data_IF_114041848510
#
_entry.id   IF_114041848510
#
_cell.length_a   1.000
_cell.length_b   1.000
_cell.length_c   1.000
_cell.angle_alpha   90.00
_cell.angle_beta   90.00
_cell.angle_gamma   90.00
#
_symmetry.space_group_name_H-M   'P 1'
#
loop_
_entity.id
_entity.type
_entity.pdbx_description
1 polymer ?
#
# COMPACT_ATOMS: atom_id res chain seq x y z
N UNK A 1 -14.61 -22.18 -45.59
CA UNK A 1 -15.82 -20.76 -45.28
C UNK A 1 -16.99 -20.91 -45.05
N UNK A 2 -17.75 -21.33 -45.93
CA UNK A 2 -19.64 -21.54 -45.57
C UNK A 2 -19.93 -22.86 -44.78
N UNK A 3 -19.30 -23.83 -44.85
CA UNK A 3 -18.84 -25.13 -43.87
C UNK A 3 -18.72 -24.66 -42.64
N UNK A 4 -17.46 -24.36 -42.41
CA UNK A 4 -16.96 -23.89 -41.39
C UNK A 4 -17.75 -22.96 -40.31
N UNK A 5 -18.34 -21.53 -40.99
CA UNK A 5 -19.30 -20.60 -40.49
C UNK A 5 -20.66 -21.74 -40.44
N UNK A 6 -21.33 -22.88 -40.95
CA UNK A 6 -22.28 -23.77 -40.12
C UNK A 6 -22.11 -24.75 -38.92
N UNK A 7 -20.35 -24.74 -38.96
CA UNK A 7 -20.17 -25.85 -37.86
C UNK A 7 -20.23 -24.85 -36.14
N UNK A 8 -20.15 -23.41 -36.61
CA UNK A 8 -20.48 -22.57 -35.03
C UNK A 8 -21.88 -23.55 -34.41
N UNK A 9 -21.90 -24.18 -33.15
CA UNK A 9 -22.59 -24.46 -32.55
C UNK A 9 -23.68 -23.56 -31.97
N UNK A 10 -25.10 -23.37 -31.62
CA UNK A 10 -26.13 -22.34 -31.12
C UNK A 10 -25.37 -22.27 -29.94
N UNK A 11 -25.95 -20.98 -29.55
CA UNK A 11 -25.65 -20.25 -27.96
C UNK A 11 -26.02 -21.27 -26.99
N UNK A 12 -27.39 -21.76 -27.51
CA UNK A 12 -28.35 -22.84 -26.07
C UNK A 12 -27.29 -24.15 -26.09
N UNK A 13 -27.05 -24.65 -27.47
CA UNK A 13 -26.13 -26.05 -27.49
C UNK A 13 -24.58 -25.49 -26.47
N UNK A 14 -24.12 -24.23 -26.48
CA UNK A 14 -22.81 -24.15 -25.92
C UNK A 14 -22.97 -24.16 -23.91
N UNK A 15 -24.34 -23.71 -24.00
CA UNK A 15 -24.84 -22.98 -22.77
C UNK A 15 -25.20 -24.62 -22.00
N UNK A 16 -25.63 -25.87 -22.95
CA UNK A 16 -26.10 -26.80 -22.29
C UNK A 16 -24.39 -28.11 -21.60
N UNK A 17 -23.32 -27.63 -22.27
CA UNK A 17 -22.45 -28.35 -22.05
C UNK A 17 -22.29 -28.14 -20.47
N UNK A 18 -21.66 -29.02 -20.41
CA UNK A 18 -21.71 -29.45 -18.61
C UNK A 18 -20.71 -28.54 -18.05
N UNK A 19 -19.23 -28.22 -18.98
CA UNK A 19 -18.59 -27.43 -19.31
C UNK A 19 -18.64 -25.98 -18.31
N UNK A 20 -19.77 -25.36 -19.11
CA UNK A 20 -20.41 -24.16 -19.04
C UNK A 20 -21.61 -24.21 -18.23
N UNK A 21 -22.71 -25.09 -17.90
CA UNK A 21 -23.60 -25.04 -16.55
C UNK A 21 -23.09 -25.12 -15.68
N UNK A 22 -22.20 -25.53 -15.44
CA UNK A 22 -21.44 -25.71 -13.74
C UNK A 22 -21.34 -23.73 -13.18
N UNK A 23 -21.45 -23.11 -14.17
CA UNK A 23 -21.34 -22.01 -13.86
C UNK A 23 -23.21 -21.25 -14.07
N UNK A 24 -23.82 -21.31 -14.20
CA UNK A 24 -25.01 -21.23 -13.95
C UNK A 24 -25.41 -20.79 -12.62
N UNK A 25 -24.78 -22.23 -11.81
CA UNK A 25 -25.19 -22.52 -10.15
C UNK A 25 -24.55 -20.76 -9.53
N UNK A 26 -23.58 -20.14 -9.86
CA UNK A 26 -22.69 -18.83 -9.46
C UNK A 26 -22.99 -17.37 -10.14
N UNK A 27 -23.55 -17.50 -11.31
CA UNK A 27 -23.21 -16.61 -12.18
C UNK A 27 -24.96 -16.20 -13.50
N UNK A 28 -25.20 -14.60 -13.07
CA UNK A 28 -26.50 -14.88 -14.14
C UNK A 28 -26.16 -15.49 -15.24
N UNK A 29 -27.44 -16.08 -15.51
CA UNK A 29 -27.08 -16.62 -17.06
C UNK A 29 -27.03 -15.69 -18.40
N UNK A 30 -27.76 -14.41 -17.96
CA UNK A 30 -27.70 -13.30 -18.99
C UNK A 30 -26.12 -13.02 -19.67
N UNK A 31 -25.19 -13.26 -18.52
CA UNK A 31 -24.04 -12.73 -18.23
C UNK A 31 -23.12 -14.01 -19.27
N UNK A 32 -23.49 -15.18 -18.90
CA UNK A 32 -23.04 -16.51 -19.45
C UNK A 32 -23.40 -16.24 -20.84
N UNK A 33 -24.42 -16.00 -21.45
CA UNK A 33 -24.99 -16.25 -22.74
C UNK A 33 -24.19 -15.19 -23.87
N UNK A 34 -24.32 -13.57 -22.84
CA UNK A 34 -23.61 -12.68 -23.54
C UNK A 34 -22.05 -12.77 -23.93
N UNK A 35 -21.33 -14.11 -23.02
CA UNK A 35 -19.63 -14.13 -22.96
C UNK A 35 -19.82 -15.14 -24.14
N UNK A 36 -21.26 -16.28 -24.27
CA UNK A 36 -21.12 -17.41 -25.26
C UNK A 36 -21.67 -16.24 -26.83
N UNK A 37 -22.29 -15.05 -26.60
CA UNK A 37 -22.35 -14.83 -28.42
C UNK A 37 -21.29 -14.03 -28.35
N UNK A 38 -20.55 -13.27 -27.48
CA UNK A 38 -18.86 -12.46 -28.20
C UNK A 38 -18.37 -13.08 -28.26
N UNK A 39 -17.70 -14.82 -27.88
CA UNK A 39 -17.22 -15.69 -28.43
C UNK A 39 -17.28 -16.34 -29.20
N UNK A 40 -18.69 -16.56 -29.73
CA UNK A 40 -18.92 -17.07 -30.85
C UNK A 40 -18.61 -15.72 -32.17
N UNK A 41 -18.91 -14.24 -31.85
CA UNK A 41 -18.59 -13.25 -32.86
C UNK A 41 -17.55 -13.02 -32.94
N UNK A 42 -16.48 -13.02 -32.08
CA UNK A 42 -14.71 -13.10 -32.39
C UNK A 42 -14.10 -14.56 -32.98
N UNK A 43 -14.92 -15.08 -33.20
CA UNK A 43 -14.67 -16.77 -33.84
C UNK A 43 -15.20 -16.65 -35.31
N UNK A 44 -16.48 -15.76 -35.49
CA UNK A 44 -16.93 -15.71 -36.77
C UNK A 44 -16.29 -14.52 -37.91
N UNK A 45 -16.00 -13.85 -36.31
CA UNK A 45 -15.30 -12.78 -37.36
C UNK A 45 -13.67 -13.19 -37.61
N UNK A 46 -12.96 -14.20 -37.02
CA UNK A 46 -12.13 -14.30 -37.36
C UNK A 46 -11.84 -15.31 -38.36
N UNK A 47 -13.15 -16.41 -39.32
CA UNK A 47 -13.06 -17.59 -40.05
C UNK A 47 -13.80 -16.26 -41.16
N UNK A 48 -13.98 -14.79 -41.01
CA UNK A 48 -14.49 -14.53 -42.38
C UNK A 48 -13.32 -13.46 -42.81
N UNK A 49 -12.37 -13.14 -41.46
CA UNK A 49 -11.13 -12.58 -41.73
C UNK A 49 -9.89 -13.01 -42.27
N UNK A 50 -9.88 -14.86 -42.37
CA UNK A 50 -8.86 -15.57 -42.69
C UNK A 50 -8.00 -15.68 -41.94
N UNK A 51 -8.44 -15.29 -40.69
CA UNK A 51 -6.79 -15.75 -39.70
C UNK A 51 -6.39 -17.09 -39.71
N UNK A 52 -5.16 -16.74 -39.80
CA UNK A 52 -4.34 -18.19 -40.42
C UNK A 52 -3.95 -18.85 -39.05
N UNK A 53 -3.84 -18.15 -37.76
CA UNK A 53 -3.52 -19.21 -36.85
C UNK A 53 -5.05 -20.26 -36.67
N UNK A 54 -6.17 -19.27 -36.75
CA UNK A 54 -7.22 -20.25 -36.08
C UNK A 54 -7.57 -21.65 -37.44
N UNK A 55 -6.77 -20.84 -38.68
CA UNK A 55 -7.16 -21.88 -39.76
C UNK A 55 -6.22 -23.05 -39.43
N UNK A 56 -5.16 -22.58 -39.05
CA UNK A 56 -4.04 -23.79 -38.85
C UNK A 56 -4.38 -25.23 -37.48
N UNK A 57 -5.20 -24.07 -36.31
CA UNK A 57 -5.53 -24.96 -35.45
C UNK A 57 -6.84 -25.92 -35.87
N UNK A 58 -7.46 -25.25 -36.50
CA UNK A 58 -8.75 -26.28 -37.65
C UNK A 58 -8.46 -27.07 -38.13
N UNK A 59 -6.90 -27.12 -38.76
CA UNK A 59 -6.73 -28.56 -39.78
C UNK A 59 -6.34 -29.38 -39.09
N UNK A 60 -6.05 -29.60 -37.69
CA UNK A 60 -5.48 -30.40 -36.69
C UNK A 60 -6.57 -31.62 -36.31
N UNK A 61 -7.99 -31.10 -37.08
CA UNK A 61 -9.25 -31.65 -35.84
C UNK A 61 -10.01 -32.41 -36.89
N UNK A 62 -10.03 -33.85 -37.16
CA UNK A 62 -10.33 -34.89 -37.93
C UNK A 62 -11.91 -34.79 -38.32
N UNK A 63 -12.28 -33.86 -37.12
CA UNK A 63 -13.78 -33.35 -37.54
C UNK A 63 -14.24 -32.20 -37.08
N UNK A 64 -14.03 -31.19 -38.32
CA UNK A 64 -14.00 -29.66 -37.91
C UNK A 64 -15.26 -29.12 -37.57
N UNK A 65 -16.45 -29.88 -36.64
CA UNK A 65 -17.11 -29.74 -35.75
C UNK A 65 -17.66 -29.58 -34.71
N UNK A 66 -16.29 -30.63 -34.00
CA UNK A 66 -16.00 -30.98 -33.14
C UNK A 66 -15.26 -30.26 -32.65
N UNK A 67 -13.96 -29.65 -33.42
CA UNK A 67 -12.70 -29.04 -33.40
C UNK A 67 -13.66 -27.68 -33.14
N UNK A 68 -14.63 -27.10 -33.50
CA UNK A 68 -15.12 -25.72 -33.35
C UNK A 68 -15.46 -25.57 -32.13
N UNK A 69 -16.64 -26.72 -31.49
CA UNK A 69 -16.65 -26.54 -30.23
C UNK A 69 -15.91 -27.02 -29.43
N UNK A 70 -15.20 -27.72 -29.37
CA UNK A 70 -14.07 -27.58 -28.04
C UNK A 70 -13.26 -26.13 -28.02
N UNK A 71 -13.00 -25.88 -29.34
CA UNK A 71 -12.55 -24.47 -28.97
C UNK A 71 -13.39 -23.15 -28.31
N UNK A 72 -14.65 -23.08 -28.71
CA UNK A 72 -15.52 -22.37 -28.24
C UNK A 72 -15.39 -22.44 -26.85
N UNK A 73 -15.78 -23.99 -26.21
CA UNK A 73 -15.98 -24.31 -24.81
C UNK A 73 -14.76 -23.65 -24.15
N UNK A 74 -13.61 -23.93 -24.60
CA UNK A 74 -12.85 -23.27 -24.24
C UNK A 74 -12.21 -22.08 -23.77
N UNK A 75 -12.40 -21.11 -25.20
CA UNK A 75 -12.54 -19.56 -25.18
C UNK A 75 -13.59 -19.04 -23.95
N UNK A 76 -14.64 -19.75 -24.37
CA UNK A 76 -15.60 -19.03 -23.51
C UNK A 76 -15.19 -19.48 -21.34
N UNK A 77 -14.88 -20.76 -21.41
CA UNK A 77 -14.64 -20.82 -20.40
C UNK A 77 -13.35 -19.63 -19.74
N UNK A 78 -12.39 -20.09 -20.54
CA UNK A 78 -11.22 -18.84 -20.61
C UNK A 78 -12.13 -17.14 -20.25
N UNK A 79 -12.65 -16.86 -20.80
CA UNK A 79 -13.58 -15.50 -20.47
C UNK A 79 -14.48 -15.62 -19.51
N UNK A 80 -15.32 -16.75 -19.17
CA UNK A 80 -15.79 -16.82 -17.82
C UNK A 80 -15.03 -16.61 -16.65
N UNK A 81 -13.85 -17.03 -16.73
CA UNK A 81 -12.58 -17.50 -15.40
C UNK A 81 -12.13 -15.57 -15.19
N UNK A 82 -11.94 -14.98 -16.87
CA UNK A 82 -11.49 -13.86 -16.89
C UNK A 82 -12.27 -12.97 -15.88
N UNK A 83 -13.30 -12.85 -16.22
CA UNK A 83 -14.50 -11.77 -16.11
C UNK A 83 -15.21 -11.78 -14.98
N UNK A 84 -14.84 -13.38 -14.27
CA UNK A 84 -14.91 -13.54 -12.63
C UNK A 84 -14.02 -13.40 -11.96
N UNK A 85 -12.49 -13.63 -11.97
CA UNK A 85 -11.97 -13.16 -11.42
C UNK A 85 -11.44 -11.72 -10.73
N UNK A 86 -11.45 -12.09 -9.42
CA UNK A 86 -11.29 -10.67 -8.47
C UNK A 86 -10.29 -10.01 -9.24
N UNK A 87 -10.30 -8.93 -9.37
CA UNK A 87 -9.25 -7.92 -10.15
C UNK A 87 -8.84 -7.25 -8.67
N UNK A 88 -9.24 -7.21 -7.44
CA UNK A 88 -8.74 -6.80 -6.26
C UNK A 88 -8.14 -8.34 -5.77
N UNK A 89 -7.05 -8.31 -5.75
CA UNK A 89 -6.37 -10.10 -4.95
C UNK A 89 -5.06 -9.88 -4.07
N UNK A 90 -4.17 -10.70 -3.57
CA UNK A 90 -3.47 -10.78 -2.50
C UNK A 90 -2.22 -11.06 -3.84
N UNK A 91 -1.21 -10.63 -3.48
CA UNK A 91 0.05 -10.60 -4.34
C UNK A 91 1.29 -11.45 -3.39
N UNK A 92 2.22 -11.65 -3.84
CA UNK A 92 3.51 -12.18 -3.15
C UNK A 92 4.11 -11.54 -3.69
N UNK A 93 4.78 -10.70 -2.37
CA UNK A 93 5.69 -9.55 -2.47
C UNK A 93 7.60 -9.89 -3.02
N UNK A 94 7.85 -10.15 -3.84
CA UNK A 94 9.19 -10.57 -3.80
C UNK A 94 10.27 -9.27 -4.17
N UNK A 95 9.63 -7.80 -4.24
CA UNK A 95 10.58 -6.93 -4.38
C UNK A 95 11.39 -6.59 -3.39
N UNK A 96 11.48 -6.52 -2.32
CA UNK A 96 11.97 -6.56 -0.70
C UNK A 96 11.86 -4.68 -0.72
N UNK A 97 11.03 -4.38 -1.17
CA UNK A 97 10.57 -2.93 -0.47
C UNK A 97 8.66 -2.99 -0.12
N UNK A 98 9.34 -2.67 1.34
CA UNK A 98 8.36 -3.04 2.75
C UNK A 98 6.88 -2.36 2.60
N UNK A 99 7.15 -0.83 2.87
CA UNK A 99 6.31 -0.14 2.22
C UNK A 99 6.05 0.12 0.58
N UNK A 100 5.38 -0.61 0.18
CA UNK A 100 5.33 -0.45 -1.29
C UNK A 100 3.97 0.23 -1.47
N UNK A 101 4.46 1.39 -1.94
CA UNK A 101 2.80 1.90 -2.67
C UNK A 101 2.02 1.46 -3.16
N UNK A 102 2.21 0.60 -4.95
CA UNK A 102 1.09 -0.17 -5.38
C UNK A 102 0.50 -1.06 -5.27
N UNK A 103 1.29 -1.85 -3.55
CA UNK A 103 0.70 -3.32 -3.07
C UNK A 103 0.13 -3.03 -2.11
N UNK A 104 -0.22 -1.66 -1.63
CA UNK A 104 -1.15 -1.98 -0.53
C UNK A 104 -0.07 -1.52 0.86
N UNK A 105 1.32 -0.72 0.45
CA UNK A 105 1.78 -0.33 1.92
C UNK A 105 1.77 -1.09 2.70
N UNK A 106 1.67 -0.90 4.14
CA UNK A 106 1.42 -1.94 5.17
C UNK A 106 0.25 -3.21 5.45
N UNK A 107 1.20 -4.25 5.78
CA UNK A 107 -0.18 -5.76 5.66
C UNK A 107 -0.20 -5.65 7.14
N UNK A 108 -1.61 -6.30 7.47
CA UNK A 108 -2.14 -6.07 8.49
C UNK A 108 -1.38 -7.72 9.38
N UNK A 109 -1.53 -7.71 10.76
CA UNK A 109 -0.81 -9.42 11.31
C UNK A 109 -2.20 -10.06 11.25
N UNK A 110 -1.85 -11.69 11.46
CA UNK A 110 -2.77 -12.30 11.08
C UNK A 110 -4.10 -12.26 12.77
N UNK A 111 -3.19 -12.05 13.88
CA UNK A 111 -4.01 -11.76 15.07
C UNK A 111 -5.22 -10.65 15.10
N UNK A 112 -4.61 -9.36 14.15
CA UNK A 112 -5.51 -8.18 14.09
C UNK A 112 -6.37 -8.85 12.98
N UNK A 113 -6.57 -9.59 12.29
CA UNK A 113 -7.16 -9.93 10.88
C UNK A 113 -8.12 -10.98 11.81
N UNK A 114 -8.24 -12.04 12.72
CA UNK A 114 -8.69 -12.42 13.72
C UNK A 114 -9.44 -11.42 14.63
N UNK A 115 -9.12 -11.09 15.24
CA UNK A 115 -9.66 -9.43 16.11
C UNK A 115 -10.61 -8.79 15.04
N UNK A 116 -10.35 -8.45 13.99
CA UNK A 116 -11.36 -7.88 13.00
C UNK A 116 -12.34 -8.75 12.49
N UNK A 117 -12.12 -10.03 12.14
CA UNK A 117 -13.04 -10.97 12.01
C UNK A 117 -14.31 -11.32 12.79
N UNK A 118 -13.70 -11.28 14.09
CA UNK A 118 -14.95 -11.20 15.62
C UNK A 118 -15.49 -9.96 15.99
N UNK A 119 -14.85 -8.51 15.50
CA UNK A 119 -15.64 -7.39 16.18
C UNK A 119 -16.52 -7.13 14.96
N UNK A 120 -15.89 -6.99 13.87
CA UNK A 120 -16.63 -5.95 12.11
C UNK A 120 -17.73 -7.17 11.89
N UNK A 121 -18.05 -8.43 11.68
CA UNK A 121 -19.07 -9.86 11.18
C UNK A 121 -20.31 -9.09 12.37
N UNK A 122 -20.18 -8.77 13.33
CA UNK A 122 -21.03 -8.38 14.66
C UNK A 122 -21.26 -7.20 14.84
N UNK A 123 -22.60 -6.37 15.40
CA UNK A 123 -22.69 -5.67 16.25
C UNK A 123 -21.16 -5.26 16.95
N UNK A 124 -21.77 -4.00 17.85
CA UNK A 124 -20.18 -3.73 18.19
C UNK A 124 -20.68 -2.38 18.99
N UNK A 125 -19.97 -1.88 20.18
CA UNK A 125 -20.03 -0.43 20.79
C UNK A 125 -19.16 0.56 20.36
N UNK A 126 -19.26 0.58 18.80
CA UNK A 126 -18.90 1.58 18.35
C UNK A 126 -19.17 3.05 18.71
N UNK A 127 -20.03 3.53 18.70
CA UNK A 127 -20.63 4.56 19.05
C UNK A 127 -21.63 4.64 19.88
N UNK A 128 -21.10 3.27 20.89
CA UNK A 128 -21.96 3.45 22.39
C UNK A 128 -21.43 2.96 23.41
N UNK A 129 -21.64 4.17 24.39
CA UNK A 129 -21.00 3.71 26.03
C UNK A 129 -21.63 2.39 26.82
N UNK A 130 -21.44 1.33 27.12
CA UNK A 130 -21.29 0.64 27.85
C UNK A 130 -22.11 0.75 29.08
N UNK A 131 -21.22 1.78 30.14
CA UNK A 131 -21.68 2.30 30.95
C UNK A 131 -22.70 2.80 31.42
N UNK A 132 -22.38 4.19 30.52
CA UNK A 132 -23.84 4.77 30.25
C UNK A 132 -25.13 4.58 29.52
N UNK A 133 -24.97 3.03 28.59
CA UNK A 133 -26.04 2.92 27.76
C UNK A 133 -26.80 3.64 27.17
N UNK A 134 -25.49 4.77 26.55
CA UNK A 134 -26.33 5.57 25.61
C UNK A 134 -25.10 6.30 24.51
N UNK A 135 -25.55 7.20 23.53
CA UNK A 135 -24.54 7.63 22.73
C UNK A 135 -23.16 7.68 22.95
N UNK A 136 -22.26 7.66 22.70
CA UNK A 136 -20.63 7.76 23.03
C UNK A 136 -20.31 8.24 21.53
N UNK A 137 -19.08 8.75 21.64
CA UNK A 137 -17.96 8.99 20.78
C UNK A 137 -17.31 7.71 19.95
N UNK A 138 -16.92 7.88 18.53
CA UNK A 138 -16.08 6.49 18.71
C UNK A 138 -14.52 6.50 18.90
N UNK A 139 -13.87 7.86 19.06
CA UNK A 139 -12.99 8.01 19.07
C UNK A 139 -12.51 7.94 20.52
N UNK A 140 -13.16 7.77 21.73
CA UNK A 140 -13.33 7.18 23.13
C UNK A 140 -12.64 5.94 22.88
N UNK A 141 -12.33 5.04 22.34
CA UNK A 141 -11.99 4.04 21.79
C UNK A 141 -10.21 3.72 21.82
N UNK A 142 -9.91 4.79 21.10
CA UNK A 142 -8.79 5.10 20.66
C UNK A 142 -7.52 6.33 21.14
N UNK A 143 -8.14 7.44 21.59
CA UNK A 143 -7.73 8.58 21.81
C UNK A 143 -6.44 8.16 23.34
N UNK A 144 -7.22 7.17 24.37
CA UNK A 144 -6.24 7.05 25.35
C UNK A 144 -5.03 6.13 24.67
N UNK A 145 -4.89 5.05 23.73
CA UNK A 145 -4.05 4.39 23.68
C UNK A 145 -3.15 5.44 22.67
N UNK A 146 -3.82 6.41 21.83
CA UNK A 146 -2.51 7.32 21.61
C UNK A 146 -2.01 8.53 22.49
N UNK A 147 -2.24 8.72 23.26
CA UNK A 147 -2.06 9.64 24.47
C UNK A 147 -1.17 8.75 24.85
N UNK A 148 -1.51 7.75 25.51
CA UNK A 148 -0.47 6.87 26.05
C UNK A 148 0.62 6.56 25.84
N UNK A 149 0.61 6.34 24.43
CA UNK A 149 2.28 5.88 23.34
C UNK A 149 2.97 7.35 22.75
N UNK A 150 2.02 8.27 23.02
CA UNK A 150 2.84 9.40 22.13
C UNK A 150 2.93 10.66 23.13
N UNK A 151 2.49 10.70 24.01
CA UNK A 151 2.48 11.76 25.84
C UNK A 151 2.21 12.86 25.07
N UNK A 152 0.70 12.80 24.15
CA UNK A 152 -0.10 14.41 23.47
C UNK A 152 -1.18 14.16 24.36
N UNK A 153 -1.40 15.03 25.05
CA UNK A 153 -3.12 15.63 25.53
C UNK A 153 -3.96 14.83 25.11
N UNK A 154 -4.25 14.97 24.01
CA UNK A 154 -6.03 14.43 23.31
C UNK A 154 -5.60 14.19 21.53
N UNK A 155 -6.05 13.56 21.02
CA UNK A 155 -5.42 12.80 20.31
C UNK A 155 -7.16 12.80 19.18
N UNK A 156 -7.19 12.49 17.84
CA UNK A 156 -8.28 11.90 17.27
C UNK A 156 -7.57 11.33 15.62
N UNK A 157 -8.50 10.27 14.94
CA UNK A 157 -8.07 9.90 13.97
C UNK A 157 -9.36 10.48 12.92
N UNK A 158 -9.08 10.15 11.69
CA UNK A 158 -9.75 10.50 10.34
C UNK A 158 -9.18 9.73 9.47
N UNK A 159 -9.72 9.58 8.35
CA UNK A 159 -9.92 8.81 6.79
C UNK A 159 -8.37 8.65 6.61
N UNK A 160 -7.42 9.82 6.50
CA UNK A 160 -5.78 9.60 6.25
C UNK A 160 -5.08 10.74 6.71
N UNK A 161 -3.97 10.48 6.60
CA UNK A 161 -2.90 12.23 6.44
C UNK A 161 -3.21 13.44 6.25
N UNK A 162 -3.38 12.79 4.30
CA UNK A 162 -4.03 13.93 3.26
C UNK A 162 -5.21 14.73 3.98
N UNK A 163 -6.36 13.79 4.87
CA UNK A 163 -7.42 14.70 5.48
C UNK A 163 -6.95 15.12 6.82
N UNK A 164 -6.23 14.32 7.60
CA UNK A 164 -5.77 15.00 8.64
C UNK A 164 -4.82 16.61 8.67
N UNK A 165 -4.33 16.56 7.38
CA UNK A 165 -3.51 17.54 7.04
C UNK A 165 -4.50 19.00 6.39
N UNK A 166 -5.38 18.62 5.89
CA UNK A 166 -6.80 19.22 5.76
C UNK A 166 -7.93 20.22 6.51
N UNK A 167 -7.78 19.11 7.38
CA UNK A 167 -8.66 19.56 8.51
C UNK A 167 -8.19 20.26 9.79
N UNK A 168 -6.65 20.27 9.70
CA UNK A 168 -6.12 21.28 10.81
C UNK A 168 -6.10 22.50 10.30
N UNK A 169 -5.41 22.59 8.98
CA UNK A 169 -5.42 24.02 8.22
C UNK A 169 -7.02 24.71 7.61
N UNK A 170 -7.98 23.61 7.97
CA UNK A 170 -9.24 24.35 7.47
C UNK A 170 -9.40 24.95 9.00
N UNK A 171 -9.86 23.77 9.88
CA UNK A 171 -10.15 24.46 11.13
C UNK A 171 -9.36 24.89 12.42
N UNK A 172 -8.20 25.80 12.11
CA UNK A 172 -6.85 26.39 12.59
C UNK A 172 -6.28 27.63 11.68
N UNK A 173 -6.49 27.59 10.46
CA UNK A 173 -6.02 28.71 9.60
C UNK A 173 -6.93 28.79 8.29
N UNK A 174 -7.93 29.09 8.27
CA UNK A 174 -9.24 29.16 7.14
C UNK A 174 -8.86 30.51 7.33
N UNK A 175 -8.92 31.14 6.21
CA UNK A 175 -8.64 33.22 6.02
C UNK A 175 -7.24 33.50 6.50
N UNK A 176 -6.51 32.60 7.12
CA UNK A 176 -5.39 32.82 7.60
C UNK A 176 -3.90 32.72 7.25
N UNK A 177 -2.93 33.30 6.96
CA UNK A 177 -1.50 32.88 6.71
C UNK A 177 -0.98 31.76 7.68
N UNK A 178 -0.32 30.51 6.29
CA UNK A 178 0.45 29.85 6.89
C UNK A 178 1.77 29.68 6.48
N UNK A 179 2.69 29.82 7.17
CA UNK A 179 4.03 29.89 6.70
C UNK A 179 4.68 28.53 6.61
N UNK A 180 5.38 28.22 5.44
CA UNK A 180 6.02 27.09 5.45
C UNK A 180 7.46 27.18 4.57
N UNK A 181 8.47 25.93 4.49
CA UNK A 181 9.70 26.46 4.24
C UNK A 181 9.55 26.04 2.71
N UNK A 182 9.91 26.42 1.56
CA UNK A 182 10.40 26.35 0.14
C UNK A 182 10.32 24.92 0.34
N UNK A 183 11.31 24.47 0.86
CA UNK A 183 12.37 22.87 0.65
C UNK A 183 11.27 21.78 1.76
N UNK A 184 10.02 22.16 1.63
CA UNK A 184 9.04 21.51 1.96
C UNK A 184 7.23 21.25 1.66
N UNK A 185 7.51 22.14 0.15
CA UNK A 185 6.35 22.01 -0.50
C UNK A 185 6.66 20.91 -1.33
N UNK A 186 5.85 19.60 -0.83
CA UNK A 186 6.08 18.30 -0.78
C UNK A 186 4.98 18.03 -1.94
N UNK A 187 5.39 16.94 -3.04
CA UNK A 187 4.62 16.39 -3.55
C UNK A 187 4.14 14.49 -3.19
N UNK A 188 2.69 14.00 -2.58
CA UNK A 188 3.39 12.47 -2.33
C UNK A 188 2.24 12.15 -2.72
N UNK A 189 2.39 10.60 -3.59
CA UNK A 189 1.58 9.46 -4.06
C UNK A 189 1.45 10.36 -5.50
N UNK A 190 1.93 11.18 -6.09
CA UNK A 190 1.40 11.69 -7.44
C UNK A 190 0.12 12.32 -7.34
N UNK A 191 -1.00 12.78 -6.50
CA UNK A 191 -1.69 13.52 -6.68
C UNK A 191 -2.10 14.95 -4.73
N UNK A 192 -1.43 14.54 -4.37
CA UNK A 192 -1.41 14.86 -2.73
C UNK A 192 -0.07 16.10 -2.85
N UNK A 193 -0.83 17.45 -3.12
CA UNK A 193 0.47 18.76 -3.22
C UNK A 193 -0.07 19.67 -2.06
N UNK A 194 1.07 20.30 -1.06
CA UNK A 194 0.92 20.40 0.37
C UNK A 194 -0.25 22.23 -0.05
N UNK A 195 0.85 22.53 -1.44
CA UNK A 195 -0.20 24.07 -1.38
C UNK A 195 -1.59 23.70 -2.10
N UNK A 196 -1.97 23.04 -2.64
CA UNK A 196 -3.26 22.37 -3.35
C UNK A 196 -3.88 22.34 -2.09
N UNK A 197 -3.57 21.78 -0.99
CA UNK A 197 -4.25 21.27 0.35
C UNK A 197 -4.42 22.48 0.94
N UNK A 198 -3.77 23.30 0.90
CA UNK A 198 -3.75 24.78 1.56
C UNK A 198 -4.53 25.86 0.84
N UNK A 199 -4.51 25.84 -0.22
CA UNK A 199 -5.56 26.77 -1.08
C UNK A 199 -7.21 25.72 -0.92
N UNK A 200 -7.02 24.39 -0.70
CA UNK A 200 -8.36 24.14 -0.64
C UNK A 200 -9.28 23.99 0.63
N UNK A 201 -8.49 24.30 1.83
CA UNK A 201 -8.51 24.38 3.42
C UNK A 201 -9.16 25.91 3.87
N UNK A 202 -8.54 27.00 2.30
CA UNK A 202 -8.92 28.45 2.27
C UNK A 202 -7.55 29.29 3.50
N UNK A 203 -6.08 28.30 3.71
CA UNK A 203 -5.53 28.98 4.18
C UNK A 203 -4.88 29.79 3.07
N UNK A 204 -3.37 30.72 3.51
CA UNK A 204 -3.02 31.12 2.91
C UNK A 204 -1.37 31.13 2.63
N UNK A 205 -0.85 30.38 1.59
CA UNK A 205 0.71 29.73 1.92
C UNK A 205 1.38 31.15 1.66
N UNK A 206 1.87 31.42 2.80
CA UNK A 206 3.44 31.92 2.77
C UNK A 206 4.81 31.38 2.76
N UNK A 207 5.49 30.81 1.59
CA UNK A 207 6.49 30.24 1.44
C UNK A 207 8.24 31.07 2.22
N UNK A 208 8.62 30.37 2.94
CA UNK A 208 10.26 30.90 3.39
C UNK A 208 11.03 30.24 2.92
N UNK A 209 12.06 31.20 2.82
CA UNK A 209 13.36 30.42 2.27
C UNK A 209 13.61 30.03 1.11
N UNK A 210 14.33 29.18 1.22
CA UNK A 210 14.61 28.51 -0.42
C UNK A 210 14.51 27.11 -0.33
N UNK A 211 14.56 26.23 -1.77
CA UNK A 211 14.41 24.77 -1.43
C UNK A 211 15.77 24.01 -0.65
N UNK A 212 16.69 24.22 -1.10
CA UNK A 212 17.78 23.44 -0.43
C UNK A 212 17.92 24.22 0.92
N UNK A 213 17.68 25.79 1.16
CA UNK A 213 18.10 26.09 2.61
C UNK A 213 17.11 27.67 3.29
N UNK A 214 16.75 27.00 4.52
CA UNK A 214 15.55 28.02 5.29
C UNK A 214 16.48 27.72 6.33
N UNK A 215 16.34 29.47 6.72
CA UNK A 215 16.77 29.58 8.04
C UNK A 215 15.73 30.68 9.01
N UNK A 216 16.00 30.29 10.12
CA UNK A 216 15.12 30.50 11.65
C UNK A 216 14.51 32.32 11.43
N UNK A 217 15.16 33.17 10.67
CA UNK A 217 15.51 34.50 10.29
C UNK A 217 14.32 34.80 9.16
N UNK A 218 14.33 33.73 8.63
CA UNK A 218 13.00 33.59 7.21
C UNK A 218 11.77 33.39 7.36
N UNK A 219 11.53 32.72 8.83
CA UNK A 219 10.35 32.58 9.35
C UNK A 219 9.99 33.95 10.17
N UNK A 220 11.21 34.36 11.18
CA UNK A 220 10.76 35.79 11.74
C UNK A 220 10.21 36.28 10.89
N UNK A 221 10.86 37.08 9.80
CA UNK A 221 10.48 38.10 8.91
C UNK A 221 9.01 37.97 8.28
N UNK A 222 8.66 36.49 8.37
CA UNK A 222 6.94 36.35 7.23
C UNK A 222 6.15 36.51 8.49
N UNK A 223 6.39 37.05 9.91
CA UNK A 223 5.26 37.06 10.67
C UNK A 223 4.78 38.04 10.60
N UNK A 224 3.27 37.97 10.49
CA UNK A 224 2.48 39.38 10.44
C UNK A 224 1.52 38.99 11.53
N UNK A 225 0.14 39.81 11.36
CA UNK A 225 -1.09 40.04 12.31
C UNK A 225 -2.08 38.95 11.58
N UNK A 226 -1.94 38.55 10.46
CA UNK A 226 -2.58 37.82 9.67
C UNK A 226 -2.34 35.89 9.83
N UNK A 227 -1.17 35.97 10.47
CA UNK A 227 -0.26 34.76 10.41
C UNK A 227 -0.94 33.55 11.60
N UNK A 228 -1.79 32.79 11.01
CA UNK A 228 -2.89 31.54 11.79
C UNK A 228 -1.69 30.55 12.35
N UNK A 229 -0.95 30.08 11.92
CA UNK A 229 0.22 28.94 12.17
C UNK A 229 1.23 29.02 11.49
N UNK A 230 2.70 28.47 11.84
CA UNK A 230 3.68 27.68 11.26
C UNK A 230 3.53 26.33 10.84
N UNK A 231 3.49 26.18 9.75
CA UNK A 231 3.91 24.34 9.11
C UNK A 231 5.03 23.92 8.90
N UNK A 232 5.51 22.55 10.01
CA UNK A 232 6.66 22.32 9.05
C UNK A 232 6.07 20.66 8.35
N UNK A 233 6.57 20.47 7.35
CA UNK A 233 6.30 19.17 6.79
C UNK A 233 7.62 18.12 6.12
N UNK A 234 7.54 17.42 7.02
CA UNK A 234 8.85 16.45 7.06
C UNK A 234 9.12 15.58 5.45
N UNK A 235 10.18 15.83 4.84
CA UNK A 235 10.23 15.59 3.68
C UNK A 235 10.57 13.74 3.70
N UNK A 236 9.20 12.92 3.53
CA UNK A 236 9.62 11.69 4.17
C UNK A 236 9.25 10.35 2.60
N UNK A 237 9.78 11.49 1.11
CA UNK A 237 9.78 10.61 0.12
C UNK A 237 10.38 11.23 -0.54
N UNK A 238 11.34 11.60 -0.26
CA UNK A 238 12.85 12.53 -0.99
C UNK A 238 13.78 12.85 0.53
N UNK A 239 14.74 13.52 -0.16
CA UNK A 239 16.41 14.10 0.15
C UNK A 239 16.75 14.74 -0.41
N UNK A 240 17.01 16.02 0.10
CA UNK A 240 17.67 16.62 -0.99
C UNK A 240 19.74 16.68 -0.12
N UNK A 241 20.07 16.19 -1.20
CA UNK A 241 21.79 16.14 -1.10
C UNK A 241 22.35 17.30 -1.40
N UNK A 242 23.59 17.66 -0.61
CA UNK A 242 24.23 19.27 -1.29
C UNK A 242 24.50 19.73 -0.12
N UNK A 243 24.40 21.10 -0.54
CA UNK A 243 24.33 22.38 0.37
C UNK A 243 22.69 22.75 0.39
N UNK A 244 22.49 22.25 1.87
CA UNK A 244 21.43 21.92 2.20
C UNK A 244 21.38 22.96 4.01
N UNK A 245 19.95 23.14 4.30
CA UNK A 245 20.00 23.35 5.85
C UNK A 245 18.76 23.80 6.12
N UNK A 246 18.33 23.32 7.11
CA UNK A 246 16.87 23.47 7.53
C UNK A 246 16.48 23.86 8.87
N UNK A 247 15.91 24.77 9.64
CA UNK A 247 15.47 25.12 11.06
C UNK A 247 14.96 23.83 11.96
N UNK A 248 15.70 24.17 12.92
CA UNK A 248 15.52 22.58 14.04
C UNK A 248 13.69 22.72 14.70
N UNK A 249 13.25 21.90 15.01
CA UNK A 249 11.79 21.62 15.43
C UNK A 249 12.12 22.45 16.66
N UNK A 250 12.45 22.71 18.06
CA UNK A 250 13.05 23.19 18.80
C UNK A 250 13.40 24.83 18.42
N UNK A 251 13.99 25.15 17.83
CA UNK A 251 14.28 26.94 17.48
C UNK A 251 12.59 27.40 16.89
N UNK A 252 11.93 26.53 16.17
CA UNK A 252 10.95 26.78 15.03
C UNK A 252 9.62 27.12 16.40
N UNK A 253 9.69 26.27 17.36
CA UNK A 253 8.82 26.31 18.53
C UNK A 253 8.95 27.23 19.57
N UNK A 254 10.22 27.31 19.66
CA UNK A 254 10.17 28.83 20.59
C UNK A 254 10.25 29.93 20.07
N UNK A 255 10.56 30.61 18.47
CA UNK A 255 10.10 31.57 18.03
C UNK A 255 8.66 31.81 17.96
N UNK A 256 7.89 30.65 17.38
CA UNK A 256 6.53 30.30 17.35
C UNK A 256 6.13 30.63 18.41
N UNK A 257 6.08 30.21 19.56
CA UNK A 257 5.39 30.57 20.92
C UNK A 257 6.04 31.81 21.79
N UNK A 258 7.18 32.23 21.53
CA UNK A 258 7.53 33.59 21.93
C UNK A 258 6.65 34.85 21.22
N UNK A 259 5.92 34.32 19.50
CA UNK A 259 4.84 35.19 18.82
C UNK A 259 3.58 35.05 19.32
N UNK A 260 2.85 33.83 20.32
CA UNK A 260 1.82 33.43 20.14
C UNK A 260 0.99 32.51 19.02
N UNK A 261 2.24 31.73 18.34
CA UNK A 261 1.50 31.58 16.95
C UNK A 261 2.12 29.92 17.07
N UNK A 262 0.87 28.93 16.54
CA UNK A 262 0.55 27.69 16.70
C UNK A 262 1.37 27.04 15.75
N UNK A 263 2.19 25.49 16.20
CA UNK A 263 2.74 25.39 15.53
C UNK A 263 2.57 23.77 15.24
N UNK A 264 2.55 23.67 13.52
CA UNK A 264 2.13 21.88 13.29
C UNK A 264 3.05 21.38 12.71
N UNK A 265 3.39 20.27 12.96
CA UNK A 265 4.39 19.38 12.03
C UNK A 265 3.45 18.00 10.83
N UNK A 266 2.93 17.91 10.02
CA UNK A 266 3.40 16.99 9.24
C UNK A 266 4.09 15.95 9.20
N UNK A 267 4.47 15.30 10.09
CA UNK A 267 5.16 13.93 9.35
C UNK A 267 5.21 12.61 9.18
N UNK A 268 3.97 12.58 8.41
CA UNK A 268 3.64 11.91 7.56
C UNK A 268 4.19 10.54 8.38
N UNK A 269 5.08 10.01 8.43
CA UNK A 269 5.68 8.94 8.41
C UNK A 269 5.20 7.75 9.50
N UNK A 270 4.47 8.23 10.55
CA UNK A 270 4.09 7.30 12.08
C UNK A 270 5.11 6.30 12.58
N UNK A 271 6.40 6.82 13.11
CA UNK A 271 6.76 6.29 13.36
C UNK A 271 6.73 6.32 15.02
N UNK A 272 6.75 4.70 15.52
CA UNK A 272 6.62 5.29 16.84
C UNK A 272 7.42 4.37 18.20
N UNK A 273 8.66 4.09 17.69
CA UNK A 273 9.81 3.34 17.77
C UNK A 273 10.81 3.75 17.51
N UNK A 274 11.76 3.64 18.31
CA UNK A 274 13.37 4.51 17.50
C UNK A 274 13.82 2.58 16.84
N UNK A 275 14.49 3.28 15.36
CA UNK A 275 14.41 2.32 14.83
C UNK A 275 16.06 2.18 14.56
N UNK A 276 17.03 3.04 15.24
CA UNK A 276 18.08 3.35 14.58
C UNK A 276 19.10 1.88 15.31
N UNK A 277 18.99 1.35 16.45
CA UNK A 277 19.53 0.10 17.23
C UNK A 277 19.54 -1.05 16.02
N UNK A 278 18.54 -1.10 15.08
CA UNK A 278 18.35 -1.68 13.72
C UNK A 278 19.12 -1.58 12.43
N UNK A 279 19.86 -0.45 12.48
CA UNK A 279 20.59 0.08 11.64
C UNK A 279 19.50 0.62 10.64
N UNK A 280 18.57 1.31 11.06
CA UNK A 280 17.84 2.27 10.00
C UNK A 280 18.25 3.71 10.24
N UNK A 281 18.03 4.91 9.26
CA UNK A 281 18.48 5.99 9.81
C UNK A 281 17.46 6.85 10.66
N UNK A 282 17.75 7.86 11.36
CA UNK A 282 17.26 8.82 12.06
C UNK A 282 15.76 9.42 11.91
N UNK A 283 14.87 8.81 11.87
CA UNK A 283 13.69 9.38 11.44
C UNK A 283 12.74 9.67 12.98
N UNK A 284 12.43 10.96 13.05
CA UNK A 284 11.79 11.23 14.57
C UNK A 284 10.63 10.11 14.71
N UNK A 285 10.54 9.61 16.06
CA UNK A 285 9.08 9.04 16.50
C UNK A 285 8.00 10.25 16.62
N UNK A 286 6.99 10.02 16.70
CA UNK A 286 6.08 10.48 16.82
C UNK A 286 5.98 11.77 18.56
N UNK A 287 6.46 10.41 19.74
CA UNK A 287 7.51 11.29 21.00
C UNK A 287 8.03 12.27 21.05
N UNK A 288 9.48 11.66 20.00
CA UNK A 288 10.06 12.68 19.75
C UNK A 288 9.88 14.28 19.27
N UNK A 289 8.99 14.14 18.44
CA UNK A 289 8.15 15.63 17.79
C UNK A 289 7.60 16.18 18.98
N UNK A 290 6.70 15.76 19.60
CA UNK A 290 6.03 16.38 20.60
C UNK A 290 6.76 16.66 21.68
N UNK A 291 7.33 16.14 22.46
CA UNK A 291 8.90 16.74 23.36
C UNK A 291 9.45 17.57 22.72
N UNK A 292 9.56 18.15 21.91
CA UNK A 292 9.98 19.61 21.06
C UNK A 292 8.98 20.50 21.47
N UNK A 293 7.87 20.50 22.04
CA UNK A 293 7.00 21.18 22.33
C UNK A 293 5.70 21.85 20.74
N UNK A 294 6.11 21.08 19.69
CA UNK A 294 5.05 20.94 18.76
C UNK A 294 3.79 20.66 19.07
N UNK A 295 2.60 21.50 19.04
CA UNK A 295 1.60 21.70 19.23
C UNK A 295 0.41 21.01 18.62
N UNK A 296 0.65 20.59 17.85
CA UNK A 296 -0.22 19.41 17.08
C UNK A 296 0.57 18.16 15.85
N UNK A 297 1.16 17.06 15.85
CA UNK A 297 0.95 16.26 14.80
C UNK A 297 0.59 15.78 14.07
N UNK A 298 0.70 15.41 12.79
CA UNK A 298 -0.17 14.86 11.80
C UNK A 298 0.63 13.96 10.96
N UNK A 299 -0.12 12.31 11.08
CA UNK A 299 0.69 11.22 10.69
C UNK A 299 0.08 9.89 9.89
N UNK A 300 0.45 8.98 9.07
CA UNK A 300 -0.33 8.00 8.55
C UNK A 300 -0.12 6.70 9.35
N UNK A 301 -1.66 6.44 9.25
CA UNK A 301 -1.76 5.25 10.56
C UNK A 301 -0.87 3.70 9.49
N UNK A 302 -0.67 3.81 7.79
CA UNK A 302 -0.31 2.76 7.35
C UNK A 302 1.16 2.67 6.64
N UNK A 303 2.36 3.57 7.15
CA UNK A 303 3.65 3.44 7.20
C UNK A 303 4.06 2.69 7.54
N UNK A 304 5.06 3.75 8.90
CA UNK A 304 5.69 2.79 9.71
C UNK A 304 5.29 2.77 11.10
N UNK A 305 4.12 3.10 11.32
CA UNK A 305 3.00 2.32 12.49
C UNK A 305 2.68 1.49 12.19
N UNK A 306 2.42 0.77 10.81
CA UNK A 306 2.42 -0.48 10.07
C UNK A 306 0.69 -1.01 10.57
N UNK A 307 -0.26 -0.05 10.40
CA UNK A 307 -1.37 -0.41 11.21
C UNK A 307 -2.04 -0.16 9.60
N UNK A 308 -3.64 -0.21 9.68
CA UNK A 308 -4.45 0.32 8.92
C UNK A 308 -4.23 1.80 8.20
N UNK A 309 -5.22 2.47 6.73
CA UNK A 309 -4.93 3.42 6.21
C UNK A 309 -5.59 4.29 7.41
N UNK A 310 -5.24 5.45 8.10
CA UNK A 310 -5.99 6.45 9.03
C UNK A 310 -5.03 7.82 8.94
N UNK A 311 -5.78 8.96 9.34
CA UNK A 311 -5.12 10.01 9.21
C UNK A 311 -4.67 10.19 11.26
N UNK A 312 -4.03 10.38 11.54
CA UNK A 312 -3.78 9.94 13.13
C UNK A 312 -3.66 12.07 13.44
N UNK A 313 -3.88 12.91 14.32
CA UNK A 313 -3.37 14.02 14.79
C UNK A 313 -3.44 14.02 16.34
N UNK A 314 -2.40 14.53 16.71
CA UNK A 314 -2.33 14.39 18.51
C UNK A 314 -1.48 15.20 18.79
N UNK A 315 -1.78 16.09 19.89
CA UNK A 315 -1.12 17.34 20.53
C UNK A 315 -1.93 17.88 21.60
N UNK A 316 -2.20 19.38 21.50
CA UNK A 316 -2.71 19.92 22.60
C UNK A 316 -4.48 19.66 22.40
N UNK A 317 -5.12 19.81 23.91
CA UNK A 317 -6.15 18.81 24.38
C UNK A 317 -7.15 20.49 23.32
N UNK A 318 -6.73 21.58 23.39
CA UNK A 318 -7.47 22.65 23.10
C UNK A 318 -7.89 22.88 21.69
N UNK A 319 -6.93 22.31 20.66
CA UNK A 319 -6.97 22.52 19.49
C UNK A 319 -7.44 21.16 18.90
N UNK A 320 -7.48 20.01 19.28
CA UNK A 320 -8.09 19.08 19.34
C UNK A 320 -9.63 19.26 19.35
N UNK A 321 -10.27 19.83 20.10
CA UNK A 321 -11.34 20.11 20.72
C UNK A 321 -11.81 20.94 19.29
N UNK A 322 -11.04 22.05 19.03
CA UNK A 322 -11.33 23.11 17.87
C UNK A 322 -11.91 21.66 16.50
N UNK A 323 -10.70 20.89 16.20
CA UNK A 323 -10.48 20.26 14.81
C UNK A 323 -12.25 19.07 15.24
N UNK A 324 -12.34 18.87 16.19
CA UNK A 324 -13.69 18.24 17.08
C UNK A 324 -14.44 18.48 16.26
N UNK A 325 -15.42 19.52 16.47
CA UNK A 325 -15.75 20.58 16.15
C UNK A 325 -16.27 20.99 14.72
N UNK A 326 -15.02 20.83 13.95
CA UNK A 326 -15.49 21.42 12.49
C UNK A 326 -16.16 20.45 12.25
N UNK A 327 -17.34 20.70 11.30
CA UNK A 327 -18.11 19.82 10.13
C UNK A 327 -17.63 19.11 9.32
N UNK A 328 -16.04 19.23 8.48
CA UNK A 328 -15.40 18.77 7.44
C UNK A 328 -15.09 17.09 8.86
N UNK A 329 -14.72 17.19 9.84
CA UNK A 329 -14.62 15.93 10.77
C UNK A 329 -15.47 14.92 10.63
N UNK A 330 -17.08 15.74 10.40
CA UNK A 330 -18.03 14.32 9.81
C UNK A 330 -17.70 13.40 8.33
N UNK A 331 -17.37 14.56 7.65
CA UNK A 331 -17.10 13.79 6.09
C UNK A 331 -15.61 12.99 6.23
N UNK A 332 -14.82 13.36 6.97
CA UNK A 332 -13.51 12.65 7.28
C UNK A 332 -12.95 11.65 8.05
N UNK A 333 -14.48 11.06 8.77
CA UNK A 333 -14.52 10.22 10.01
C UNK A 333 -13.98 8.89 9.49
N UNK A 334 -13.22 8.03 9.93
CA UNK A 334 -12.71 6.65 9.90
C UNK A 334 -13.62 6.02 9.78
N UNK A 335 -13.78 5.19 9.30
CA UNK A 335 -14.61 3.58 9.17
C UNK A 335 -14.42 2.41 10.56
N UNK A 336 -15.38 1.99 10.68
CA UNK A 336 -15.60 0.42 11.26
C UNK A 336 -14.46 -0.07 11.25
N UNK A 337 -13.69 -0.69 10.62
CA UNK A 337 -12.85 -1.39 10.21
C UNK A 337 -11.27 -1.25 10.44
N UNK A 338 -10.81 0.20 9.91
CA UNK A 338 -9.79 1.29 10.74
C UNK A 338 -10.11 0.82 11.32
N UNK A 339 -10.83 1.85 11.94
CA UNK A 339 -10.46 1.59 13.45
C UNK A 339 -10.00 1.03 14.68
N UNK A 340 -11.11 -0.22 14.40
CA UNK A 340 -10.53 -1.61 14.89
C UNK A 340 -9.16 -2.08 14.78
N UNK A 341 -9.06 -1.71 13.33
CA UNK A 341 -7.61 -2.77 13.31
C UNK A 341 -6.39 -1.48 13.71
N UNK A 342 -6.85 -0.56 13.99
CA UNK A 342 -5.72 0.62 14.16
C UNK A 342 -5.37 0.58 15.95
N UNK A 343 -6.81 0.23 16.69
CA UNK A 343 -6.76 -0.01 17.78
C UNK A 343 -6.06 -1.73 18.22
N UNK A 344 -6.20 -2.35 17.28
CA UNK A 344 -5.32 -3.88 17.89
C UNK A 344 -3.64 -3.66 17.13
N UNK A 345 -3.14 -2.50 16.44
CA UNK A 345 -2.46 -2.29 16.03
C UNK A 345 -1.57 -1.40 17.29
N UNK A 346 -2.13 -0.52 17.92
CA UNK A 346 -1.57 0.77 18.86
C UNK A 346 -1.54 -0.34 19.70
N UNK A 347 -2.62 -1.68 20.81
CA UNK A 347 -2.45 -2.35 21.96
C UNK A 347 -1.42 -3.01 21.71
N UNK A 348 -0.44 -3.41 20.33
CA UNK A 348 0.86 -4.44 20.45
C UNK A 348 2.08 -3.27 20.73
N UNK A 349 1.67 -1.67 20.48
CA UNK A 349 2.73 -0.88 20.46
C UNK A 349 2.53 -0.65 22.28
N UNK A 350 1.96 -0.98 23.16
CA UNK A 350 2.26 -1.02 24.59
C UNK A 350 3.23 -2.02 25.03
N UNK A 351 3.93 -2.62 24.18
CA UNK A 351 5.03 -3.95 24.61
C UNK A 351 5.93 -3.80 23.00
N UNK A 352 6.84 -2.99 23.18
CA UNK A 352 7.71 -2.61 22.01
C UNK A 352 8.15 -3.81 21.52
N UNK A 353 8.64 -4.91 22.01
CA UNK A 353 8.88 -6.09 21.74
C UNK A 353 7.80 -6.95 20.60
N UNK A 354 6.84 -7.01 21.49
CA UNK A 354 5.68 -7.53 20.78
C UNK A 354 5.34 -6.92 19.22
N UNK A 355 5.49 -5.13 19.38
CA UNK A 355 5.03 -4.57 18.18
C UNK A 355 6.35 -5.11 17.10
N UNK A 356 7.15 -5.33 17.58
CA UNK A 356 8.95 -5.49 16.00
C UNK A 356 8.48 -6.49 15.96
N UNK A 357 7.75 -7.84 16.79
CA UNK A 357 7.69 -9.50 16.12
C UNK A 357 6.49 -9.22 15.49
N UNK A 358 5.43 -8.76 15.83
CA UNK A 358 3.99 -9.04 15.41
C UNK A 358 3.40 -8.03 13.85
N UNK A 359 3.81 -6.78 13.87
CA UNK A 359 3.65 -5.55 13.11
C UNK A 359 4.47 -5.90 12.06
N UNK A 360 3.93 -6.51 10.77
CA UNK A 360 4.06 -7.17 9.76
C UNK A 360 5.46 -6.34 9.05
N UNK A 361 5.08 -4.81 8.96
CA UNK A 361 6.08 -3.90 8.70
C UNK A 361 7.59 -3.45 9.42
N UNK A 362 7.39 -3.63 10.61
CA UNK A 362 8.24 -3.68 11.88
C UNK A 362 9.18 -4.98 11.48
N UNK A 363 8.68 -6.07 11.73
CA UNK A 363 9.79 -7.51 11.24
C UNK A 363 10.26 -7.30 10.09
N UNK A 364 9.46 -6.79 9.32
CA UNK A 364 9.79 -7.09 8.09
C UNK A 364 11.31 -6.08 7.90
N UNK A 365 11.28 -4.80 8.69
CA UNK A 365 12.39 -3.91 9.18
C UNK A 365 13.65 -4.45 9.84
N UNK A 366 12.87 -5.22 10.29
CA UNK A 366 14.11 -5.30 12.00
C UNK A 366 14.72 -7.04 12.04
N UNK A 367 14.14 -7.11 10.74
CA UNK A 367 14.75 -9.11 10.31
C UNK A 367 15.91 -8.94 10.27
N UNK A 368 16.96 -9.97 10.92
CA UNK A 368 18.32 -10.30 10.67
C UNK A 368 18.76 -10.87 9.50
N UNK A 369 19.63 -10.23 8.48
CA UNK A 369 20.65 -10.97 7.60
C UNK A 369 20.89 -12.34 7.68
N UNK A 370 20.53 -12.93 8.61
CA UNK A 370 21.16 -14.33 9.04
C UNK A 370 19.96 -15.36 8.73
N UNK A 371 18.53 -14.56 9.66
CA UNK A 371 17.35 -15.24 8.87
C UNK A 371 17.24 -15.25 7.06
N UNK A 372 17.24 -13.43 7.00
CA UNK A 372 16.75 -13.36 5.53
C UNK A 372 17.56 -14.49 4.45
N UNK A 373 19.08 -14.76 4.58
CA UNK A 373 20.07 -15.41 4.30
C UNK A 373 18.96 -17.18 4.26
N UNK A 374 18.96 -17.41 5.87
CA UNK A 374 17.90 -18.45 5.94
C UNK A 374 17.31 -18.84 5.19
N UNK A 375 16.10 -17.99 4.84
CA UNK A 375 14.75 -18.46 3.85
C UNK A 375 15.04 -18.34 2.41
N UNK A 376 16.58 -16.98 1.99
CA UNK A 376 17.00 -17.06 0.33
C UNK A 376 17.64 -18.72 0.22
N UNK A 377 18.01 -19.51 1.15
CA UNK A 377 18.56 -20.76 0.68
C UNK A 377 17.36 -21.95 0.93
N UNK A 378 16.42 -21.76 1.52
CA UNK A 378 15.12 -22.37 1.51
C UNK A 378 14.47 -22.23 0.27
N UNK A 379 14.43 -21.29 0.00
CA UNK A 379 13.48 -20.79 -1.75
C UNK A 379 14.97 -21.59 -2.68
N UNK A 380 16.07 -21.15 -3.01
CA UNK A 380 17.30 -21.71 -3.62
C UNK A 380 17.33 -22.79 -3.92
N UNK A 381 16.92 -24.06 -2.50
CA UNK A 381 17.05 -25.18 -2.70
C UNK A 381 15.80 -25.96 -3.47
N UNK A 382 14.70 -25.20 -2.98
CA UNK A 382 13.29 -25.59 -3.78
C UNK A 382 13.92 -25.63 -5.32
N UNK A 383 13.96 -24.24 -5.79
CA UNK A 383 14.61 -23.83 -6.70
C UNK A 383 14.88 -25.16 -7.85
N UNK A 384 15.73 -25.17 -7.28
CA UNK A 384 17.61 -25.94 -7.41
C UNK A 384 16.87 -27.38 -8.31
N UNK A 385 16.05 -28.03 -7.63
CA UNK A 385 15.36 -29.41 -7.68
C UNK A 385 15.15 -29.14 -9.19
N UNK A 386 14.43 -28.08 -10.02
CA UNK A 386 13.57 -28.27 -11.22
C UNK A 386 14.40 -27.35 -12.48
N UNK A 387 15.29 -26.88 -11.91
CA UNK A 387 16.02 -25.93 -12.94
C UNK A 387 17.01 -26.66 -13.85
N UNK A 388 16.99 -26.34 -15.27
CA UNK A 388 17.45 -26.92 -16.21
C UNK A 388 18.87 -26.39 -16.41
N UNK A 389 19.89 -26.75 -17.25
CA UNK A 389 21.01 -26.06 -17.89
C UNK A 389 21.02 -24.66 -18.08
N UNK A 390 19.43 -24.78 -18.40
CA UNK A 390 19.45 -23.23 -19.58
C UNK A 390 19.30 -21.81 -18.26
N UNK A 391 18.57 -22.21 -16.59
CA UNK A 391 18.18 -20.92 -15.94
C UNK A 391 19.95 -21.75 -15.02
N UNK A 392 20.39 -20.13 -14.64
CA UNK A 392 21.29 -19.98 -13.57
C UNK A 392 20.76 -19.09 -12.19
N UNK A 393 20.73 -20.19 -11.17
CA UNK A 393 20.37 -19.36 -10.17
C UNK A 393 21.14 -19.24 -9.19
N UNK A 394 21.00 -18.15 -8.54
CA UNK A 394 22.45 -17.44 -7.41
C UNK A 394 21.21 -17.10 -5.85
N UNK A 395 22.28 -17.39 -5.00
CA UNK A 395 22.42 -16.27 -3.68
C UNK A 395 23.14 -15.47 -3.53
N UNK A 396 22.76 -14.18 -3.74
CA UNK A 396 23.25 -12.82 -3.70
C UNK A 396 23.33 -12.09 -2.33
N UNK A 397 24.14 -10.80 -1.87
CA UNK A 397 23.96 -10.11 -0.87
C UNK A 397 23.49 -8.97 -2.16
N UNK A 398 22.57 -8.05 -1.57
CA UNK A 398 21.67 -6.79 -2.44
C UNK A 398 21.07 -6.22 -1.27
N UNK A 399 20.12 -4.99 -1.76
CA UNK A 399 19.66 -3.89 -1.37
C UNK A 399 17.96 -4.40 -1.19
N UNK A 400 17.26 -3.96 0.00
CA UNK A 400 16.06 -3.88 0.13
C UNK A 400 16.07 -2.32 0.50
N UNK A 401 14.34 -1.89 0.46
CA UNK A 401 14.45 -0.45 0.54
C UNK A 401 13.15 -0.18 1.29
N UNK A 402 12.91 0.44 2.32
CA UNK A 402 11.67 1.11 2.82
C UNK A 402 10.96 0.61 2.32
N UNK A 403 10.78 2.21 1.26
CA UNK A 403 9.73 2.67 0.49
C UNK A 403 9.49 4.09 0.64
N UNK A 404 9.16 4.90 -0.40
CA UNK A 404 9.04 6.52 -0.64
C UNK A 404 8.42 6.72 0.53
N UNK A 405 6.91 5.84 0.93
CA UNK A 405 6.77 6.84 2.03
C UNK A 405 7.09 7.19 3.45
N UNK A 406 8.59 6.98 3.39
CA UNK A 406 8.74 7.51 5.02
C UNK A 406 10.46 7.71 5.20
N UNK A 407 11.05 6.80 4.86
CA UNK A 407 12.78 6.58 4.55
C UNK A 407 12.86 6.09 2.93
N UNK A 408 13.03 7.66 2.48
CA UNK A 408 13.26 7.24 1.17
C UNK A 408 14.79 6.79 0.57
N UNK A 409 15.55 7.43 0.96
CA UNK A 409 16.91 7.01 0.95
C UNK A 409 17.62 5.57 1.70
N UNK A 410 17.22 5.35 2.42
CA UNK A 410 17.35 4.16 3.12
C UNK A 410 17.90 2.71 2.50
N UNK A 411 18.83 2.54 2.58
CA UNK A 411 18.93 1.20 2.45
C UNK A 411 19.15 -0.07 2.99
N UNK A 412 18.47 -1.04 2.93
CA UNK A 412 18.62 -2.65 3.87
C UNK A 412 19.07 -3.59 3.48
N UNK A 413 20.33 -3.72 4.03
CA UNK A 413 21.39 -4.62 3.12
C UNK A 413 20.71 -6.05 3.64
N UNK A 414 20.42 -7.09 1.99
CA UNK A 414 19.44 -8.30 2.19
C UNK A 414 19.84 -9.53 1.52
N UNK A 415 19.83 -10.83 1.46
CA UNK A 415 19.88 -11.79 0.55
C UNK A 415 18.73 -12.26 -0.20
N UNK A 416 19.32 -12.10 -1.55
CA UNK A 416 18.49 -12.44 -2.65
C UNK A 416 18.33 -13.44 -3.29
N UNK A 417 17.46 -14.72 -3.73
CA UNK A 417 17.95 -15.64 -4.85
C UNK A 417 17.31 -15.03 -6.28
N UNK A 418 18.45 -14.56 -7.38
CA UNK A 418 18.60 -14.62 -8.00
C UNK A 418 18.48 -15.78 -9.64
N UNK A 419 17.25 -15.38 -10.53
CA UNK A 419 17.05 -16.02 -11.62
C UNK A 419 17.84 -15.52 -13.26
N UNK A 420 18.64 -16.35 -13.81
CA UNK A 420 19.14 -15.83 -14.92
C UNK A 420 19.10 -16.32 -16.14
N UNK A 421 18.89 -15.89 -17.63
CA UNK A 421 18.49 -17.31 -18.41
C UNK A 421 18.19 -16.17 -19.77
N UNK A 422 18.01 -16.57 -20.95
CA UNK A 422 18.40 -15.62 -21.97
C UNK A 422 16.98 -14.33 -21.59
N UNK A 423 17.44 -13.28 -22.21
CA UNK A 423 16.45 -11.99 -21.96
C UNK A 423 15.16 -12.29 -22.49
N UNK A 424 14.92 -12.70 -23.47
CA UNK A 424 13.27 -13.29 -23.93
C UNK A 424 12.75 -14.02 -23.19
N UNK A 425 13.30 -14.93 -22.70
CA UNK A 425 12.88 -16.08 -21.67
C UNK A 425 12.59 -15.34 -20.38
N UNK A 426 13.93 -14.47 -19.70
CA UNK A 426 13.57 -13.78 -18.73
C UNK A 426 12.25 -12.78 -18.68
N UNK A 427 12.27 -11.65 -19.51
CA UNK A 427 11.06 -11.33 -19.37
C UNK A 427 9.70 -11.78 -19.81
N UNK A 428 9.18 -12.81 -20.49
CA UNK A 428 8.51 -13.70 -20.26
C UNK A 428 7.95 -14.32 -18.67
N UNK A 429 9.16 -14.82 -18.15
CA UNK A 429 8.78 -15.54 -17.11
C UNK A 429 8.37 -14.45 -15.86
N UNK A 430 9.11 -13.20 -15.79
CA UNK A 430 8.51 -12.18 -15.10
C UNK A 430 7.01 -11.76 -15.59
N UNK A 431 6.95 -11.61 -16.32
CA UNK A 431 5.21 -11.65 -17.02
C UNK A 431 4.03 -12.38 -17.01
N UNK A 432 5.13 -13.78 -16.55
CA UNK A 432 3.67 -15.34 -16.63
C UNK A 432 3.96 -15.28 -14.89
N UNK A 433 4.82 -14.52 -14.09
CA UNK A 433 4.79 -14.52 -12.91
C UNK A 433 3.49 -13.65 -12.66
N UNK A 434 3.15 -12.43 -12.58
CA UNK A 434 2.21 -12.06 -12.42
C UNK A 434 0.94 -12.56 -12.87
N UNK A 435 0.92 -13.18 -13.60
CA UNK A 435 -0.18 -14.04 -14.14
C UNK A 435 -0.61 -14.83 -13.31
N UNK A 436 -0.10 -15.63 -12.38
CA UNK A 436 0.10 -16.53 -11.17
C UNK A 436 -1.56 -16.22 -10.20
N UNK A 437 -1.69 -17.65 -9.87
CA UNK A 437 -2.87 -17.23 -8.76
C UNK A 437 -2.25 -18.04 -7.33
N UNK A 438 -1.70 -17.09 -6.68
CA UNK A 438 -1.57 -15.63 -6.36
C UNK A 438 -0.20 -15.36 -7.25
N UNK A 439 -0.46 -14.49 -7.83
CA UNK A 439 0.31 -13.35 -8.60
C UNK A 439 1.85 -12.77 -7.30
N UNK A 440 2.91 -13.05 -7.87
CA UNK A 440 4.02 -13.15 -7.76
C UNK A 440 4.95 -11.80 -8.46
N UNK A 441 5.36 -10.67 -7.49
CA UNK A 441 5.76 -9.25 -8.18
C UNK A 441 7.61 -9.32 -7.86
N UNK A 442 8.47 -9.40 -8.92
CA UNK A 442 9.54 -9.25 -8.35
C UNK A 442 10.47 -7.95 -9.17
N UNK A 443 11.52 -7.97 -9.01
CA UNK A 443 12.40 -6.89 -9.21
C UNK A 443 13.42 -7.39 -10.59
N UNK A 444 13.06 -6.47 -11.33
CA UNK A 444 14.16 -6.86 -12.43
C UNK A 444 15.72 -6.19 -12.80
N UNK A 445 16.38 -6.42 -12.35
CA UNK A 445 18.28 -5.88 -11.98
C UNK A 445 19.43 -6.65 -12.60
N UNK A 446 20.02 -5.56 -13.86
CA UNK A 446 20.92 -6.04 -14.19
C UNK A 446 20.70 -7.61 -14.90
N UNK A 447 20.04 -7.46 -15.90
CA UNK A 447 19.38 -8.60 -16.47
C UNK A 447 18.99 -10.21 -15.65
N UNK A 448 19.01 -9.74 -14.39
CA UNK A 448 18.36 -10.68 -13.28
C UNK A 448 17.10 -10.45 -13.23
N UNK A 449 16.12 -11.35 -12.43
CA UNK A 449 15.02 -11.25 -12.07
C UNK A 449 15.42 -11.87 -10.22
N UNK A 450 15.18 -10.91 -9.59
CA UNK A 450 15.45 -10.79 -7.93
C UNK A 450 13.81 -11.39 -7.17
N UNK A 451 14.41 -11.77 -6.51
CA UNK A 451 13.67 -12.66 -5.32
C UNK A 451 14.36 -12.35 -3.90
N UNK A 452 13.52 -11.00 -3.95
CA UNK A 452 14.06 -10.60 -2.36
C UNK A 452 13.29 -10.92 -1.28
N UNK A 453 13.64 -11.60 -0.25
CA UNK A 453 12.88 -12.67 0.78
C UNK A 453 12.94 -11.86 2.01
N UNK A 454 13.20 -10.26 1.99
CA UNK A 454 12.77 -9.32 3.18
C UNK A 454 11.28 -9.39 3.32
N UNK A 455 10.68 -9.74 2.40
CA UNK A 455 9.20 -9.55 2.14
C UNK A 455 8.30 -10.69 1.36
N UNK A 456 9.26 -11.52 1.91
CA UNK A 456 8.61 -13.18 1.79
C UNK A 456 8.50 -13.84 2.94
N UNK A 457 7.17 -13.89 3.38
CA UNK A 457 6.96 -14.83 4.97
C UNK A 457 7.04 -16.36 4.39
N UNK A 458 7.44 -17.02 5.39
CA UNK A 458 7.67 -18.66 5.15
C UNK A 458 6.96 -19.32 5.01
N UNK A 459 5.63 -18.78 5.15
CA UNK A 459 4.75 -19.57 4.72
C UNK A 459 4.53 -19.23 3.24
N UNK A 460 5.16 -18.64 2.25
CA UNK A 460 5.11 -18.23 0.99
C UNK A 460 6.30 -18.52 0.28
N UNK A 461 7.15 -19.28 0.89
CA UNK A 461 8.34 -19.86 -0.16
C UNK A 461 8.42 -20.63 -0.80
N UNK A 462 7.31 -21.76 -0.21
CA UNK A 462 6.53 -23.03 -0.68
C UNK A 462 5.70 -22.36 -2.35
N UNK A 463 5.21 -21.34 -1.86
CA UNK A 463 4.04 -20.90 -2.93
C UNK A 463 5.32 -20.30 -3.90
N UNK A 464 5.98 -19.62 -3.52
CA UNK A 464 7.07 -18.80 -4.45
C UNK A 464 7.57 -19.99 -5.50
N UNK A 465 7.74 -21.28 -4.66
CA UNK A 465 8.99 -22.28 -5.54
C UNK A 465 8.25 -22.58 -6.59
N UNK A 466 6.91 -23.12 -6.10
CA UNK A 466 5.60 -23.91 -6.65
C UNK A 466 5.62 -22.96 -8.32
N UNK A 467 5.08 -21.83 -8.20
CA UNK A 467 4.89 -20.78 -9.28
C UNK A 467 5.97 -20.92 -10.02
N UNK A 468 7.15 -20.41 -9.64
CA UNK A 468 8.11 -20.40 -10.18
C UNK A 468 8.40 -21.12 -11.08
N UNK A 469 8.98 -22.56 -10.38
CA UNK A 469 8.60 -23.95 -11.06
C UNK A 469 8.17 -23.96 -12.22
N UNK A 470 6.50 -24.08 -12.13
CA UNK A 470 5.40 -23.91 -13.00
C UNK A 470 5.65 -23.34 -14.02
N UNK A 471 6.35 -21.86 -14.12
CA UNK A 471 6.68 -20.50 -15.25
C UNK A 471 7.30 -21.25 -15.99
N UNK A 472 8.74 -21.55 -15.35
CA UNK A 472 9.39 -22.27 -15.83
C UNK A 472 9.45 -23.43 -17.02
N UNK A 473 8.60 -24.78 -16.37
CA UNK A 473 8.59 -26.06 -17.01
C UNK A 473 6.97 -25.31 -18.07
N UNK A 474 6.53 -24.58 -18.09
CA UNK A 474 5.67 -24.38 -19.39
C UNK A 474 5.66 -23.00 -19.92
N UNK A 475 7.43 -22.77 -19.89
CA UNK A 475 7.73 -21.99 -20.46
C UNK A 475 8.80 -22.90 -21.95
N UNK A 476 9.48 -24.15 -21.58
CA UNK A 476 9.44 -25.22 -22.58
C UNK A 476 8.18 -25.89 -23.10
#
# INVERSE_FOLDING_TARGET
>A
MKQLLRAIPSVNELVAETEIQQYLNFYNREMIVDIVREEQDKLRNAIINHDQDLTKFMVDYQDETKGIKEYLINKIYQMIQSRTEAKFKRVINCTGTVLHTNLGRAPLSSGIMEKLTETVSNYSNLEYDLDQGSRGSRYDHIEDLITTLTGAESAMVVNNNAAAVMLVLKALAQDKEVILSRGELVEIGGSFRIPEVMKQSGAHLVEVGTTNKTHLKDYEQAISEETGLIMKVHTSNYEIIGFTDSVSRSELVEMSHNNGITVVEDLGSGLFLDLTEYGLDNEPTIKEVLDTGVDLVTFSGDKLLGGPQTGIIAGRRELIQLLKQDQLTRALRVDKLSLKALEETLRLYLQPEQAREKIPVLNMLTISQDEIKTRAKLLYDKLSEFITKEYKLEIESNISRVGGGAMPTQELPTWVVTLTCSSTDLHKIWDQLRQQNPPIVTRLQKDKLVFDLRTVSIKEIDIVASKVTKVIIKGE
#
